data_IF_439983370107
#
_entry.id   IF_439983370107
#
_cell.length_a   1.000
_cell.length_b   1.000
_cell.length_c   1.000
_cell.angle_alpha   90.00
_cell.angle_beta   90.00
_cell.angle_gamma   90.00
#
_symmetry.space_group_name_H-M   'P 1'
#
loop_
_entity.id
_entity.type
_entity.pdbx_description
1 polymer ?
#
# COMPACT_ATOMS: atom_id res chain seq x y z
N UNK A 1 -6.37 7.28 18.81
CA UNK A 1 -5.78 5.93 17.90
C UNK A 1 -5.08 7.20 17.39
N UNK A 2 -3.66 6.81 16.90
CA UNK A 2 -2.80 7.09 15.83
C UNK A 2 -2.80 6.40 15.22
N UNK A 3 -3.14 7.04 13.91
CA UNK A 3 -2.98 6.49 12.13
C UNK A 3 -1.95 6.14 12.33
N UNK A 4 -1.72 5.32 11.53
CA UNK A 4 -0.57 3.70 11.58
C UNK A 4 0.08 4.34 10.46
N UNK A 5 -1.26 4.38 9.00
CA UNK A 5 -0.59 4.34 7.77
C UNK A 5 -2.25 5.27 7.25
N UNK A 6 -1.98 5.69 5.66
CA UNK A 6 -2.90 5.92 5.02
C UNK A 6 -2.53 5.15 3.90
N UNK A 7 -3.92 4.59 3.37
CA UNK A 7 -3.55 3.82 1.88
C UNK A 7 -5.08 4.34 0.98
N UNK A 8 -4.07 4.43 0.25
CA UNK A 8 -4.99 5.30 -1.02
C UNK A 8 -5.14 4.18 -2.28
N UNK A 9 -5.64 3.76 -3.02
CA UNK A 9 -6.52 2.92 -3.74
C UNK A 9 -6.85 3.45 -5.19
N UNK A 10 -6.14 3.09 -5.78
CA UNK A 10 -6.84 3.76 -7.28
C UNK A 10 -6.35 2.99 -8.25
N UNK A 11 -7.77 3.53 -9.17
CA UNK A 11 -7.59 2.36 -10.60
C UNK A 11 -7.16 3.18 -11.88
N UNK A 12 -5.80 3.26 -12.21
CA UNK A 12 -5.47 3.50 -13.20
C UNK A 12 -5.43 2.86 -14.76
N UNK A 13 -6.48 3.02 -15.33
CA UNK A 13 -6.72 2.27 -16.54
C UNK A 13 -7.27 0.90 -16.61
N UNK A 14 -6.25 -0.18 -16.33
CA UNK A 14 -5.88 -1.63 -16.34
C UNK A 14 -5.39 -1.93 -15.03
N UNK A 15 -4.85 -0.89 -14.47
CA UNK A 15 -3.64 -1.20 -13.24
C UNK A 15 -4.83 -0.72 -11.51
N UNK A 16 -4.28 -1.50 -11.11
CA UNK A 16 -4.59 -1.18 -9.70
C UNK A 16 -3.35 -0.35 -8.66
N UNK A 17 -3.63 0.51 -8.51
CA UNK A 17 -2.24 1.17 -7.81
C UNK A 17 -2.75 1.49 -6.33
N UNK A 18 -1.90 0.58 -5.08
CA UNK A 18 -2.02 1.30 -3.75
C UNK A 18 -0.80 1.59 -3.58
N UNK A 19 -1.44 3.03 -2.46
CA UNK A 19 -0.29 3.87 -2.32
C UNK A 19 -0.20 4.11 -0.74
N UNK A 20 1.23 3.99 -0.13
CA UNK A 20 0.42 3.68 1.55
C UNK A 20 1.66 5.12 1.52
N UNK A 21 1.23 5.83 2.73
CA UNK A 21 1.29 7.00 3.14
C UNK A 21 1.99 6.87 4.81
N UNK A 22 3.25 6.13 5.49
CA UNK A 22 3.44 5.80 6.41
C UNK A 22 3.63 7.08 7.49
N UNK A 23 3.40 6.81 8.78
CA UNK A 23 3.24 7.97 10.02
C UNK A 23 4.95 8.53 9.74
N UNK A 24 6.10 8.33 8.84
CA UNK A 24 7.20 8.88 8.88
C UNK A 24 7.73 9.90 7.64
N UNK A 25 6.33 9.73 7.02
CA UNK A 25 6.10 10.43 6.10
C UNK A 25 7.05 9.61 4.92
N UNK A 26 7.11 8.44 4.74
CA UNK A 26 7.56 7.88 3.74
C UNK A 26 6.27 7.62 3.15
N UNK A 27 6.36 7.31 1.69
CA UNK A 27 5.37 6.50 0.63
C UNK A 27 5.68 5.64 -0.03
N UNK A 28 5.14 4.37 -0.38
CA UNK A 28 5.48 3.27 -0.93
C UNK A 28 3.86 3.48 -2.05
N UNK A 29 4.12 2.75 -2.92
CA UNK A 29 3.45 2.44 -4.40
C UNK A 29 3.73 1.03 -4.69
N UNK A 30 2.13 0.19 -4.65
CA UNK A 30 2.47 -0.76 -5.62
C UNK A 30 1.19 -0.60 -6.62
N UNK A 31 1.89 -1.71 -7.93
CA UNK A 31 1.19 -1.64 -9.18
C UNK A 31 1.08 -2.62 -9.41
N UNK A 32 -0.38 -2.84 -9.93
CA UNK A 32 -0.76 -4.23 -10.51
C UNK A 32 -1.53 -4.65 -11.21
N UNK A 33 -1.99 -4.75 -12.21
CA UNK A 33 -3.34 -5.36 -13.66
C UNK A 33 -4.34 -6.05 -12.35
N UNK A 34 -3.90 -6.98 -11.36
CA UNK A 34 -4.73 -7.70 -10.40
C UNK A 34 -4.37 -6.97 -9.05
N UNK A 35 -6.08 -6.66 -8.99
CA UNK A 35 -5.83 -5.62 -7.58
C UNK A 35 -5.78 -6.80 -6.18
N UNK A 36 -5.57 -8.07 -6.27
CA UNK A 36 -5.90 -8.83 -5.87
C UNK A 36 -4.18 -9.15 -4.96
N UNK A 37 -3.56 -8.78 -6.04
CA UNK A 37 -2.18 -9.01 -6.00
C UNK A 37 -1.04 -7.99 -5.63
N UNK A 38 -1.78 -6.51 -6.06
CA UNK A 38 -1.45 -5.42 -5.58
C UNK A 38 -1.92 -5.49 -4.18
N UNK A 39 -3.04 -6.06 -3.73
CA UNK A 39 -3.04 -5.88 -1.93
C UNK A 39 -2.43 -6.72 -1.19
N UNK A 40 -1.86 -7.96 -1.42
CA UNK A 40 -1.42 -9.24 -1.37
C UNK A 40 0.34 -8.62 -0.93
N UNK A 41 0.74 -7.87 -1.99
CA UNK A 41 2.34 -7.49 -2.12
C UNK A 41 2.18 -5.93 -0.86
N UNK A 42 1.38 -5.02 -1.10
CA UNK A 42 1.05 -4.40 0.00
C UNK A 42 0.98 -4.76 1.46
N UNK A 43 0.35 -5.59 1.89
CA UNK A 43 0.02 -5.77 3.34
C UNK A 43 1.30 -6.98 4.00
N UNK A 44 2.09 -7.71 2.85
CA UNK A 44 3.00 -8.17 3.14
C UNK A 44 4.24 -7.34 3.52
N UNK A 45 4.64 -6.09 2.89
CA UNK A 45 5.74 -5.31 2.89
C UNK A 45 5.35 -4.41 4.22
N UNK A 46 3.78 -3.78 4.35
CA UNK A 46 3.49 -3.59 5.33
C UNK A 46 3.42 -4.10 7.04
N UNK A 47 3.15 -5.68 6.61
CA UNK A 47 3.58 -6.63 7.68
C UNK A 47 4.75 -6.53 8.74
N UNK A 48 6.32 -6.49 7.64
CA UNK A 48 7.62 -6.78 7.55
C UNK A 48 7.84 -4.83 8.12
N UNK A 49 7.71 -4.03 7.51
CA UNK A 49 7.69 -2.66 8.45
C UNK A 49 7.27 -2.53 9.27
N UNK A 50 6.21 -2.86 9.86
CA UNK A 50 5.35 -2.71 11.05
C UNK A 50 5.62 -3.66 11.96
N UNK A 51 6.56 -4.87 11.91
CA UNK A 51 6.95 -5.51 12.94
C UNK A 51 8.30 -5.44 13.74
N UNK A 52 8.80 -4.44 13.40
CA UNK A 52 10.03 -4.04 13.54
C UNK A 52 9.66 -2.46 14.35
#
# INVERSE_FOLDING_TARGET
METVCHIEIVKDGRDFVARVHLSDGSTKEYRHSIFEDALTEMVIDLQEELAE
#
